data_IF_013501478295
#
_entry.id   IF_013501478295
#
_cell.length_a   1.000
_cell.length_b   1.000
_cell.length_c   1.000
_cell.angle_alpha   90.00
_cell.angle_beta   90.00
_cell.angle_gamma   90.00
#
_symmetry.space_group_name_H-M   'P 1'
#
loop_
_entity.id
_entity.type
_entity.pdbx_description
1 polymer ?
#
# COMPACT_ATOMS: atom_id res chain seq x y z
N UNK A 1 58.83 -7.84 -10.35
CA UNK A 1 59.38 -6.82 -11.71
C UNK A 1 59.06 -5.25 -11.00
N UNK A 2 59.51 -4.56 -10.64
CA UNK A 2 59.42 -3.47 -10.42
C UNK A 2 58.45 -2.11 -10.02
N UNK A 3 58.33 -1.86 -9.10
CA UNK A 3 57.60 -0.54 -8.67
C UNK A 3 57.52 0.53 -9.26
N UNK A 4 56.98 1.66 -9.59
CA UNK A 4 56.81 2.78 -9.26
C UNK A 4 55.15 3.59 -8.71
N UNK A 5 55.38 4.45 -7.45
CA UNK A 5 54.53 5.32 -6.61
C UNK A 5 55.09 6.81 -7.53
N UNK A 6 53.83 7.43 -7.57
CA UNK A 6 54.24 8.96 -7.68
C UNK A 6 53.03 9.51 -6.41
N UNK A 7 53.96 10.22 -5.24
CA UNK A 7 53.17 10.96 -4.64
C UNK A 7 53.01 12.35 -5.33
N UNK A 8 52.03 13.23 -5.08
CA UNK A 8 52.64 14.35 -5.22
C UNK A 8 52.06 15.19 -4.18
N UNK A 9 53.15 16.06 -3.34
CA UNK A 9 53.19 17.07 -2.23
C UNK A 9 52.87 18.24 -2.61
N UNK A 10 52.48 19.03 -1.98
CA UNK A 10 51.88 20.46 -1.87
C UNK A 10 51.10 21.12 -0.43
N UNK A 11 52.64 21.26 0.24
CA UNK A 11 52.78 22.77 1.30
C UNK A 11 51.80 24.20 0.79
N UNK A 12 51.50 25.24 1.07
CA UNK A 12 51.82 25.54 2.70
C UNK A 12 50.86 26.76 3.16
N UNK A 13 50.62 26.95 4.84
CA UNK A 13 50.29 28.29 5.16
C UNK A 13 49.74 29.28 4.90
N UNK A 14 48.80 29.74 5.33
CA UNK A 14 49.02 31.31 6.52
C UNK A 14 48.13 31.26 7.44
N UNK A 15 48.14 31.36 8.85
CA UNK A 15 47.36 31.82 9.86
C UNK A 15 46.43 33.49 9.94
N UNK A 16 45.53 33.43 10.55
CA UNK A 16 44.64 34.39 11.19
C UNK A 16 44.05 34.08 12.79
N UNK A 17 44.71 34.03 13.38
CA UNK A 17 44.66 34.18 15.07
C UNK A 17 43.37 35.65 15.16
N UNK A 18 42.22 35.20 15.66
CA UNK A 18 41.12 36.26 15.96
C UNK A 18 40.62 35.70 17.25
N UNK A 19 41.11 36.11 18.59
CA UNK A 19 40.43 35.83 19.86
C UNK A 19 39.87 37.28 19.73
N UNK A 20 38.44 36.75 19.81
CA UNK A 20 37.12 38.06 20.79
C UNK A 20 36.44 36.64 21.37
N UNK A 21 36.31 37.25 23.45
CA UNK A 21 35.76 37.34 24.09
C UNK A 21 34.83 38.36 23.94
N UNK A 22 33.80 37.37 23.76
CA UNK A 22 32.23 37.76 23.99
C UNK A 22 30.77 36.88 24.26
N UNK A 23 31.00 37.22 25.55
CA UNK A 23 29.75 36.79 26.53
C UNK A 23 28.80 37.33 25.74
N UNK A 24 27.98 36.73 24.56
CA UNK A 24 26.21 36.69 24.85
C UNK A 24 25.10 35.71 24.54
N UNK A 25 25.05 35.58 25.80
CA UNK A 25 23.51 34.91 25.69
C UNK A 25 22.98 35.07 24.02
N UNK A 26 22.57 34.34 23.23
CA UNK A 26 21.57 34.33 22.74
C UNK A 26 21.30 33.12 22.70
N UNK A 27 19.76 33.14 23.49
CA UNK A 27 18.34 32.60 23.73
C UNK A 27 17.90 32.57 21.97
N UNK A 28 18.46 31.99 21.64
CA UNK A 28 18.32 31.10 20.26
C UNK A 28 16.83 30.10 20.17
N UNK A 29 15.76 31.06 20.68
CA UNK A 29 14.47 30.35 20.50
C UNK A 29 14.03 30.22 19.01
N UNK A 30 15.08 29.21 18.63
CA UNK A 30 14.50 28.69 16.72
C UNK A 30 13.50 29.05 16.47
N UNK A 31 13.32 30.30 16.03
CA UNK A 31 11.69 30.21 15.57
C UNK A 31 11.54 29.28 14.09
N UNK A 32 10.98 28.32 14.35
CA UNK A 32 10.50 27.53 13.79
C UNK A 32 10.06 27.69 12.26
N UNK A 33 10.62 27.43 11.21
CA UNK A 33 9.99 28.17 10.36
C UNK A 33 8.87 27.47 10.09
N UNK A 34 7.79 28.36 9.58
CA UNK A 34 6.06 27.22 9.56
C UNK A 34 6.25 27.39 7.99
N UNK A 35 6.11 26.01 7.72
CA UNK A 35 6.03 25.13 6.53
C UNK A 35 4.96 26.15 5.93
N UNK A 36 5.31 26.03 4.64
CA UNK A 36 4.12 26.87 3.94
C UNK A 36 3.33 25.97 3.12
N UNK A 37 3.52 24.54 3.27
CA UNK A 37 3.11 23.58 2.71
C UNK A 37 1.22 23.16 3.21
N UNK A 38 0.36 23.60 2.00
CA UNK A 38 -0.75 22.92 2.36
C UNK A 38 -0.75 21.67 2.93
N UNK A 39 -1.20 21.62 4.39
CA UNK A 39 -1.52 20.37 4.88
C UNK A 39 -2.47 19.66 4.44
N UNK A 40 -2.41 18.25 4.49
CA UNK A 40 -3.69 17.34 3.88
C UNK A 40 -4.98 16.72 4.04
N UNK A 41 -6.03 16.70 4.48
CA UNK A 41 -7.34 17.29 4.90
C UNK A 41 -7.19 15.92 6.01
N UNK A 42 -7.61 15.08 5.65
CA UNK A 42 -7.89 13.94 6.63
C UNK A 42 -6.61 13.00 7.27
N UNK A 43 -6.93 13.08 8.46
CA UNK A 43 -6.89 12.45 9.46
C UNK A 43 -6.57 11.24 10.05
N UNK A 44 -5.64 10.04 9.35
CA UNK A 44 -6.02 8.82 10.04
C UNK A 44 -5.42 8.39 10.93
N UNK A 45 -6.14 7.65 11.68
CA UNK A 45 -5.47 7.02 12.98
C UNK A 45 -5.34 5.38 12.95
N UNK A 46 -4.86 5.13 13.92
CA UNK A 46 -4.77 3.48 13.80
C UNK A 46 -5.84 2.40 13.86
N UNK A 47 -6.01 1.37 12.91
CA UNK A 47 -7.01 1.11 12.85
C UNK A 47 -7.37 0.70 14.34
N UNK A 48 -8.82 -0.32 14.72
CA UNK A 48 -8.64 -1.09 15.93
C UNK A 48 -8.24 -2.60 15.66
N UNK A 49 -8.66 -2.99 14.71
CA UNK A 49 -8.00 -4.24 14.70
C UNK A 49 -6.69 -4.51 13.77
N UNK A 50 -5.76 -5.20 13.66
CA UNK A 50 -4.40 -5.19 12.93
C UNK A 50 -4.69 -6.02 11.94
N UNK A 51 -5.27 -6.66 12.18
CA UNK A 51 -5.49 -7.93 11.14
C UNK A 51 -6.82 -7.97 10.49
N UNK A 52 -6.73 -8.23 9.28
CA UNK A 52 -8.14 -8.31 8.22
C UNK A 52 -8.24 -9.96 8.10
N UNK A 53 -9.77 -10.40 8.62
CA UNK A 53 -9.98 -11.38 8.92
C UNK A 53 -9.47 -12.35 7.09
N UNK A 54 -9.11 -13.28 7.14
CA UNK A 54 -9.02 -13.56 5.72
C UNK A 54 -9.97 -15.05 5.40
N UNK A 55 -10.82 -15.45 6.53
CA UNK A 55 -11.83 -16.23 6.22
C UNK A 55 -13.59 -15.56 6.25
N UNK A 56 -13.73 -14.70 4.51
CA UNK A 56 -14.78 -13.88 4.45
C UNK A 56 -16.11 -15.07 4.71
N UNK A 57 -17.01 -14.91 5.53
CA UNK A 57 -18.56 -15.24 5.35
C UNK A 57 -19.26 -14.81 4.02
N UNK A 58 -20.24 -16.08 3.31
CA UNK A 58 -20.44 -16.94 3.81
C UNK A 58 -19.08 -17.82 2.54
N UNK A 59 -18.51 -18.85 3.15
CA UNK A 59 -17.91 -19.91 2.33
C UNK A 59 -18.70 -20.73 1.63
N UNK A 60 -18.60 -21.67 0.56
CA UNK A 60 -19.35 -22.01 -0.33
C UNK A 60 -19.11 -23.54 0.66
N UNK A 61 -20.28 -24.48 0.05
CA UNK A 61 -20.06 -26.00 0.76
C UNK A 61 -19.19 -26.83 0.09
N UNK A 62 -18.71 -27.89 0.55
CA UNK A 62 -17.66 -28.49 0.43
C UNK A 62 -17.58 -28.64 -1.45
N UNK A 63 -19.52 -29.06 -1.49
CA UNK A 63 -19.02 -29.98 -3.07
C UNK A 63 -20.06 -28.71 -3.97
N UNK A 64 -19.57 -27.82 -3.60
CA UNK A 64 -20.17 -26.30 -4.00
C UNK A 64 -19.43 -26.65 -5.77
N UNK A 65 -20.23 -26.08 -7.01
CA UNK A 65 -19.41 -25.94 -8.40
C UNK A 65 -18.48 -24.86 -7.96
N UNK A 66 -17.64 -25.01 -9.38
CA UNK A 66 -16.45 -24.62 -9.51
C UNK A 66 -16.22 -23.46 -9.12
N UNK A 67 -17.37 -22.54 -10.19
CA UNK A 67 -17.99 -21.30 -10.11
C UNK A 67 -17.63 -20.46 -8.89
N UNK A 68 -18.46 -21.32 -7.86
CA UNK A 68 -18.77 -20.81 -7.05
C UNK A 68 -17.53 -20.97 -6.20
N UNK A 69 -16.65 -21.69 -5.94
CA UNK A 69 -15.38 -21.37 -5.46
C UNK A 69 -14.30 -20.66 -6.03
N UNK A 70 -14.47 -20.44 -7.04
CA UNK A 70 -13.54 -19.25 -7.75
C UNK A 70 -14.48 -17.58 -7.20
N UNK A 71 -15.58 -17.51 -7.13
CA UNK A 71 -16.20 -16.25 -7.07
C UNK A 71 -15.61 -16.03 -5.32
N UNK A 72 -15.91 -17.16 -4.63
CA UNK A 72 -15.27 -16.66 -3.40
C UNK A 72 -14.50 -16.60 -2.76
N UNK A 73 -13.10 -17.15 -4.09
CA UNK A 73 -11.36 -16.93 -3.75
C UNK A 73 -11.30 -15.24 -4.44
N UNK A 74 -12.31 -15.18 -5.49
CA UNK A 74 -12.30 -13.49 -5.88
C UNK A 74 -12.71 -12.48 -4.49
N UNK A 75 -13.58 -13.14 -4.14
CA UNK A 75 -14.27 -11.99 -3.03
C UNK A 75 -12.44 -12.24 -1.80
N UNK A 76 -11.98 -13.01 -1.65
CA UNK A 76 -11.11 -13.30 -0.46
C UNK A 76 -10.57 -11.83 -1.13
N UNK A 77 -9.55 -12.48 -1.90
CA UNK A 77 -8.40 -11.41 -2.89
C UNK A 77 -8.95 -10.44 -3.44
N UNK A 78 -10.20 -9.88 -3.39
CA UNK A 78 -10.83 -8.35 -3.41
C UNK A 78 -10.18 -7.37 -2.26
N UNK A 79 -10.84 -8.41 -0.87
CA UNK A 79 -10.94 -7.77 0.65
C UNK A 79 -9.52 -7.45 0.70
N UNK A 80 -8.69 -8.80 0.18
CA UNK A 80 -7.18 -8.32 0.56
C UNK A 80 -6.40 -7.16 -0.11
N UNK A 81 -7.12 -7.31 -1.55
CA UNK A 81 -6.76 -5.68 -2.34
C UNK A 81 -6.97 -4.43 -1.61
N UNK A 82 -8.55 -4.88 -1.49
CA UNK A 82 -8.81 -3.58 -0.65
C UNK A 82 -7.79 -3.40 0.99
N UNK A 83 -7.50 -4.16 1.18
CA UNK A 83 -6.81 -4.14 2.27
C UNK A 83 -7.61 -3.11 4.03
N UNK A 84 -9.06 -4.06 3.75
CA UNK A 84 -9.90 -3.65 4.55
C UNK A 84 -10.88 -4.52 4.93
N UNK A 85 -11.65 -4.36 5.90
CA UNK A 85 -13.18 -5.31 6.25
C UNK A 85 -14.35 -4.29 5.72
N UNK A 86 -14.63 -5.19 4.71
CA UNK A 86 -15.93 -4.32 4.31
C UNK A 86 -16.94 -5.74 3.53
N UNK A 87 -18.20 -4.99 2.85
CA UNK A 87 -18.99 -6.34 2.16
C UNK A 87 -18.75 -6.52 0.52
N UNK A 88 -18.39 -7.46 0.18
CA UNK A 88 -17.69 -7.86 -0.94
C UNK A 88 -18.48 -9.38 -1.35
N UNK A 89 -18.79 -9.08 -2.81
CA UNK A 89 -19.46 -9.80 -3.37
C UNK A 89 -18.90 -10.51 -4.68
N UNK A 90 -18.83 -11.43 -5.29
CA UNK A 90 -18.65 -11.55 -6.63
C UNK A 90 -19.60 -12.77 -7.57
N UNK A 91 -19.01 -13.00 -9.38
CA UNK A 91 -20.51 -13.16 -10.05
C UNK A 91 -19.58 -13.63 -11.47
N UNK A 92 -19.53 -14.59 -11.61
CA UNK A 92 -18.76 -15.52 -12.65
C UNK A 92 -19.81 -16.14 -14.15
N UNK A 93 -19.41 -15.85 -14.91
CA UNK A 93 -20.32 -16.47 -15.92
C UNK A 93 -21.06 -17.87 -15.24
N UNK A 94 -22.02 -18.20 -15.48
CA UNK A 94 -23.15 -19.28 -14.95
C UNK A 94 -22.63 -20.48 -15.16
N UNK A 95 -22.15 -20.59 -16.66
CA UNK A 95 -21.38 -21.64 -17.31
C UNK A 95 -19.80 -22.34 -17.15
N UNK A 96 -19.05 -21.07 -16.39
CA UNK A 96 -17.88 -21.48 -16.37
C UNK A 96 -17.60 -22.52 -15.83
N UNK A 97 -16.77 -23.61 -16.82
CA UNK A 97 -16.12 -24.74 -16.40
C UNK A 97 -14.93 -24.55 -16.05
N UNK A 98 -13.95 -25.27 -15.10
CA UNK A 98 -13.02 -25.98 -15.04
C UNK A 98 -11.98 -26.48 -16.26
N UNK A 99 -12.56 -26.47 -17.34
CA UNK A 99 -11.43 -26.92 -18.11
C UNK A 99 -11.00 -25.97 -18.57
N UNK A 100 -9.43 -26.25 -19.14
CA UNK A 100 -7.72 -25.88 -19.24
C UNK A 100 -8.14 -25.12 -20.53
N UNK A 101 -7.74 -23.59 -20.30
CA UNK A 101 -7.40 -22.40 -21.31
C UNK A 101 -8.67 -21.66 -21.44
N UNK A 102 -9.60 -22.54 -20.62
CA UNK A 102 -11.38 -21.60 -20.23
C UNK A 102 -10.70 -19.93 -19.63
N UNK A 103 -11.20 -19.18 -20.60
CA UNK A 103 -11.31 -17.52 -20.24
C UNK A 103 -12.18 -17.19 -19.86
N UNK A 104 -12.55 -16.16 -18.59
CA UNK A 104 -13.38 -15.77 -18.18
C UNK A 104 -13.32 -14.63 -17.31
N UNK A 105 -14.39 -13.39 -17.69
CA UNK A 105 -14.80 -12.23 -16.51
C UNK A 105 -14.85 -12.64 -15.80
N UNK A 106 -14.72 -12.29 -14.30
CA UNK A 106 -15.71 -12.56 -13.45
C UNK A 106 -15.85 -10.73 -13.00
N UNK A 107 -16.61 -10.55 -12.08
CA UNK A 107 -16.81 -9.01 -11.36
C UNK A 107 -16.73 -9.20 -9.99
N UNK A 108 -16.52 -8.21 -9.56
CA UNK A 108 -16.39 -8.57 -7.94
C UNK A 108 -16.40 -7.16 -7.23
N UNK A 109 -17.08 -7.26 -5.90
CA UNK A 109 -17.44 -5.76 -5.55
C UNK A 109 -16.96 -5.88 -4.07
N UNK A 110 -16.56 -4.29 -3.29
CA UNK A 110 -16.06 -4.41 -2.27
C UNK A 110 -16.55 -2.78 -1.51
N UNK A 111 -17.73 -3.00 -0.63
CA UNK A 111 -18.14 -1.56 -0.38
C UNK A 111 -19.19 -0.69 -1.83
N UNK A 112 -19.65 -1.59 -2.68
CA UNK A 112 -20.24 -1.07 -4.32
C UNK A 112 -19.32 -0.53 -4.90
N UNK A 113 -17.73 -0.57 -4.75
CA UNK A 113 -16.73 -0.48 -5.86
C UNK A 113 -16.63 -1.85 -6.79
N UNK A 114 -16.97 -1.42 -8.08
CA UNK A 114 -16.82 -2.48 -8.83
C UNK A 114 -15.58 -2.82 -9.50
N UNK A 115 -14.79 -3.94 -9.19
CA UNK A 115 -13.34 -4.63 -10.08
C UNK A 115 -13.63 -5.79 -10.97
N UNK A 116 -13.17 -5.75 -11.94
CA UNK A 116 -13.15 -6.84 -13.03
C UNK A 116 -11.69 -7.95 -13.38
N UNK A 117 -12.13 -9.57 -12.93
CA UNK A 117 -10.90 -10.17 -13.11
C UNK A 117 -11.15 -10.45 -14.21
N UNK A 118 -9.94 -10.59 -15.25
CA UNK A 118 -9.56 -11.90 -16.33
C UNK A 118 -9.19 -12.72 -15.58
N UNK A 119 -9.84 -13.99 -15.47
CA UNK A 119 -9.66 -15.58 -15.21
C UNK A 119 -9.40 -16.62 -16.24
N UNK A 120 -7.72 -16.97 -16.23
CA UNK A 120 -7.05 -17.99 -17.01
C UNK A 120 -7.47 -19.78 -16.58
N UNK A 121 -7.87 -19.98 -16.72
CA UNK A 121 -8.05 -21.45 -16.04
C UNK A 121 -6.98 -22.57 -16.19
N UNK A 122 -5.92 -23.04 -15.84
CA UNK A 122 -4.93 -24.01 -15.88
C UNK A 122 -4.91 -25.14 -15.96
N UNK A 123 -3.84 -25.88 -16.10
CA UNK A 123 -4.25 -27.30 -15.78
C UNK A 123 -4.63 -27.70 -14.39
N UNK A 124 -4.58 -29.10 -14.28
CA UNK A 124 -4.97 -29.88 -12.28
C UNK A 124 -3.48 -29.31 -12.01
N UNK A 125 -3.35 -29.43 -11.11
CA UNK A 125 -2.03 -29.28 -9.70
C UNK A 125 -1.41 -30.73 -10.35
N UNK A 126 -0.02 -30.39 -10.49
CA UNK A 126 0.55 -31.36 -10.21
C UNK A 126 0.29 -32.97 -9.01
N UNK A 127 0.00 -32.30 -8.07
CA UNK A 127 0.16 -33.44 -6.61
C UNK A 127 -1.72 -33.77 -6.87
N UNK A 128 -2.51 -33.46 -7.79
CA UNK A 128 -3.90 -33.62 -7.71
C UNK A 128 -4.85 -33.26 -8.67
N UNK A 129 -5.04 -34.49 -9.20
CA UNK A 129 -6.82 -34.55 -10.32
C UNK A 129 -7.70 -33.37 -10.44
N UNK A 130 -8.28 -33.58 -8.94
CA UNK A 130 -9.11 -32.41 -8.59
C UNK A 130 -9.20 -31.22 -8.18
N UNK A 131 -7.62 -31.09 -8.18
CA UNK A 131 -7.04 -29.53 -7.77
C UNK A 131 -6.86 -28.80 -9.23
N UNK A 132 -7.62 -27.83 -9.42
CA UNK A 132 -7.77 -26.89 -10.56
C UNK A 132 -6.94 -25.65 -10.38
N UNK A 133 -6.07 -25.25 -10.87
CA UNK A 133 -5.25 -23.97 -11.39
C UNK A 133 -5.83 -22.83 -11.93
N UNK A 134 -6.18 -21.81 -11.83
CA UNK A 134 -6.25 -20.84 -12.60
C UNK A 134 -5.33 -19.88 -11.91
N UNK A 135 -5.14 -18.60 -13.19
CA UNK A 135 -4.77 -17.19 -12.46
C UNK A 135 -5.92 -16.39 -12.58
N UNK A 136 -5.98 -15.42 -11.88
CA UNK A 136 -6.97 -13.77 -12.42
C UNK A 136 -6.25 -12.84 -11.65
N UNK A 137 -6.36 -11.82 -12.36
CA UNK A 137 -6.01 -10.56 -12.89
C UNK A 137 -6.90 -9.50 -13.08
N UNK A 138 -6.96 -8.22 -11.92
CA UNK A 138 -8.26 -7.70 -11.88
C UNK A 138 -7.24 -6.19 -12.65
N UNK A 139 -8.43 -5.32 -13.18
CA UNK A 139 -8.09 -4.48 -14.69
C UNK A 139 -7.92 -2.99 -13.90
N UNK A 140 -8.26 -3.39 -12.30
CA UNK A 140 -8.09 -1.51 -11.36
C UNK A 140 -7.88 -2.33 -9.79
N UNK A 141 -6.85 -1.69 -8.87
CA UNK A 141 -6.72 -1.56 -7.36
C UNK A 141 -8.24 -1.09 -6.59
N UNK A 142 -7.98 -1.71 -5.71
CA UNK A 142 -9.05 -0.66 -4.50
C UNK A 142 -8.11 -0.13 -3.37
N UNK A 143 -8.33 1.51 -3.38
CA UNK A 143 -8.04 1.88 -2.25
C UNK A 143 -9.36 2.20 -1.31
N UNK A 144 -9.15 1.76 -0.14
CA UNK A 144 -9.69 2.08 1.20
C UNK A 144 -8.92 3.27 2.14
N UNK A 145 -9.83 4.00 2.92
CA UNK A 145 -9.47 4.86 3.66
C UNK A 145 -8.52 3.43 5.37
N UNK A 146 -9.14 2.67 5.31
CA UNK A 146 -9.25 1.62 6.50
C UNK A 146 -7.59 0.79 5.67
N UNK A 147 -7.82 0.43 4.59
CA UNK A 147 -6.53 0.13 4.17
C UNK A 147 -5.22 0.44 3.89
N UNK A 148 -5.86 1.46 3.95
CA UNK A 148 -4.25 2.48 3.47
C UNK A 148 -3.42 2.97 5.20
N UNK A 149 -4.75 3.64 6.38
CA UNK A 149 -4.12 3.10 7.58
C UNK A 149 -3.38 2.40 7.89
N UNK A 150 -4.23 0.98 7.77
CA UNK A 150 -3.24 -0.30 8.28
C UNK A 150 -2.14 -0.92 7.24
N UNK A 151 -2.30 -0.23 6.31
CA UNK A 151 -0.46 -0.55 5.32
C UNK A 151 0.27 0.56 6.41
N UNK A 152 -0.16 1.87 6.82
CA UNK A 152 0.86 2.94 7.43
C UNK A 152 1.38 2.79 8.51
N UNK A 153 0.19 1.95 9.50
CA UNK A 153 0.51 2.07 10.82
C UNK A 153 1.02 0.35 10.83
N UNK A 154 0.89 -0.49 9.79
CA UNK A 154 1.65 -1.43 9.75
C UNK A 154 2.89 -1.65 9.87
N UNK A 155 3.64 -0.68 8.96
CA UNK A 155 4.94 -0.25 8.43
C UNK A 155 5.63 0.39 9.54
N UNK A 156 5.43 1.79 9.87
CA UNK A 156 5.58 2.45 10.91
C UNK A 156 5.40 2.19 11.94
N UNK A 157 4.24 1.34 12.56
CA UNK A 157 4.35 0.54 14.16
C UNK A 157 3.98 1.75 15.45
N UNK A 158 4.30 1.33 16.07
CA UNK A 158 4.77 2.62 17.36
C UNK A 158 5.65 3.66 16.69
N UNK A 159 5.83 4.26 15.69
CA UNK A 159 6.69 5.40 15.22
C UNK A 159 5.81 6.99 14.86
N UNK A 160 4.76 6.06 14.64
CA UNK A 160 3.85 6.97 14.05
C UNK A 160 2.61 7.29 15.23
N UNK A 161 2.25 8.80 15.15
CA UNK A 161 1.39 9.05 15.71
C UNK A 161 0.09 8.80 15.18
N UNK A 162 -0.35 9.62 14.01
CA UNK A 162 -1.04 9.95 12.98
C UNK A 162 -0.61 10.07 11.15
N UNK A 163 -1.17 9.92 10.37
CA UNK A 163 -1.14 10.19 9.13
C UNK A 163 -1.83 11.46 8.61
N UNK A 164 -1.40 12.21 7.59
CA UNK A 164 -2.49 13.21 7.10
C UNK A 164 -2.67 12.92 5.34
N UNK A 165 -3.28 12.69 5.34
CA UNK A 165 -3.94 12.04 3.79
C UNK A 165 -4.86 12.95 3.07
N UNK A 166 -4.76 12.67 1.19
CA UNK A 166 -6.08 13.38 0.61
C UNK A 166 -7.23 12.60 1.20
N UNK A 167 -8.38 13.08 1.06
CA UNK A 167 -9.36 12.51 0.93
C UNK A 167 -9.94 11.68 0.45
N UNK A 168 -9.49 10.63 1.28
CA UNK A 168 -9.68 8.98 0.56
C UNK A 168 -11.13 8.57 0.59
N UNK A 169 -11.57 8.47 0.06
CA UNK A 169 -12.94 7.73 0.14
C UNK A 169 -12.92 6.61 1.04
N UNK A 170 -14.34 5.73 1.56
CA UNK A 170 -14.51 4.65 2.23
C UNK A 170 -13.81 3.57 1.56
N UNK A 171 -14.36 3.18 0.13
CA UNK A 171 -13.48 2.52 -0.90
C UNK A 171 -13.55 3.28 -2.75
N UNK A 172 -12.58 3.17 -3.14
CA UNK A 172 -12.57 3.89 -4.59
C UNK A 172 -11.59 2.82 -5.42
N UNK A 173 -11.89 2.91 -6.65
CA UNK A 173 -11.29 1.92 -7.76
C UNK A 173 -10.05 3.33 -8.05
N UNK A 174 -8.86 2.50 -8.28
CA UNK A 174 -7.29 3.19 -8.41
C UNK A 174 -6.92 2.50 -9.77
N UNK A 175 -6.02 2.80 -10.73
CA UNK A 175 -4.99 2.36 -11.87
C UNK A 175 -4.14 1.29 -10.54
N UNK A 176 -4.08 0.07 -10.94
CA UNK A 176 -3.36 -0.95 -10.58
C UNK A 176 -1.56 -0.59 -10.95
N UNK A 177 -1.33 -0.83 -9.81
CA UNK A 177 0.50 -0.84 -9.71
C UNK A 177 0.97 0.54 -10.22
N UNK A 178 0.22 1.70 -9.97
CA UNK A 178 0.22 2.73 -10.74
C UNK A 178 0.17 3.87 -10.30
N UNK A 179 0.62 5.09 -10.73
CA UNK A 179 0.21 6.32 -9.61
C UNK A 179 -1.11 7.07 -9.78
N UNK A 180 -1.81 7.55 -8.92
CA UNK A 180 -2.70 8.26 -8.76
C UNK A 180 -2.90 9.58 -8.10
N UNK A 181 -4.07 10.16 -7.17
CA UNK A 181 -4.25 11.54 -6.68
C UNK A 181 -3.89 11.56 -5.43
N UNK A 182 -4.03 10.26 -4.48
CA UNK A 182 -3.79 9.97 -3.66
C UNK A 182 -2.64 9.87 -3.05
N UNK A 183 -2.64 11.12 -1.84
CA UNK A 183 -1.15 11.22 -1.12
C UNK A 183 -1.65 10.71 0.65
N UNK A 184 -0.31 10.53 1.07
CA UNK A 184 -0.26 10.80 2.64
C UNK A 184 1.00 10.59 3.33
N UNK A 185 0.77 11.92 4.47
CA UNK A 185 1.80 11.98 4.97
C UNK A 185 1.77 10.81 6.39
N UNK A 186 3.20 10.53 6.82
CA UNK A 186 3.21 9.70 8.18
C UNK A 186 3.85 11.23 9.30
N UNK A 187 3.08 11.30 10.12
CA UNK A 187 3.74 12.25 11.46
C UNK A 187 4.28 11.72 12.24
N UNK A 188 5.77 11.80 12.11
CA UNK A 188 6.16 10.72 13.56
C UNK A 188 5.79 11.33 15.13
N UNK A 189 5.61 10.04 16.13
CA UNK A 189 5.58 10.82 17.80
C UNK A 189 6.14 11.97 18.07
N UNK A 190 5.59 12.69 18.81
CA UNK A 190 6.02 14.07 18.68
C UNK A 190 6.46 15.24 18.27
N UNK A 191 6.16 14.56 16.26
CA UNK A 191 6.31 15.96 15.32
C UNK A 191 5.27 16.36 14.59
N UNK A 192 5.35 17.70 14.19
CA UNK A 192 4.48 18.36 13.38
C UNK A 192 4.22 17.57 12.08
N UNK A 193 3.31 18.03 11.52
CA UNK A 193 3.49 17.92 9.52
C UNK A 193 4.16 18.50 9.33
N UNK A 194 4.99 18.24 8.50
CA UNK A 194 6.22 19.05 7.26
C UNK A 194 4.67 19.24 6.42
N UNK A 195 4.18 18.32 5.63
CA UNK A 195 3.62 18.77 4.54
C UNK A 195 3.91 18.47 3.34
N UNK A 196 5.37 17.43 3.56
CA UNK A 196 5.49 16.49 2.82
C UNK A 196 4.95 15.29 2.51
N UNK A 197 3.98 14.77 1.56
CA UNK A 197 3.11 13.86 1.46
C UNK A 197 3.90 12.44 0.01
N UNK A 198 3.82 11.37 0.16
CA UNK A 198 3.97 10.59 -0.20
C UNK A 198 2.65 9.90 -0.95
N UNK A 199 3.70 9.03 -1.96
CA UNK A 199 2.34 8.62 -3.05
C UNK A 199 2.06 7.68 -2.40
N UNK A 200 0.21 7.36 -2.42
CA UNK A 200 -0.17 5.79 -2.02
C UNK A 200 -0.76 5.43 -3.29
N UNK A 201 -0.45 4.13 -3.78
CA UNK A 201 -1.44 2.91 -4.75
C UNK A 201 -1.60 1.92 -4.48
N UNK A 202 -2.71 1.31 -5.01
CA UNK A 202 -3.21 -0.27 -5.24
C UNK A 202 -2.44 -1.06 -5.71
N UNK A 203 -2.33 -2.22 -4.96
CA UNK A 203 -1.51 -3.39 -5.99
C UNK A 203 -2.28 -4.64 -5.58
N UNK A 204 -1.96 -5.92 -6.08
CA UNK A 204 -3.08 -6.86 -5.50
C UNK A 204 -2.89 -7.08 -4.29
N UNK A 205 -1.97 -7.19 -3.55
CA UNK A 205 -1.41 -7.28 -1.90
C UNK A 205 -1.99 -6.30 -0.96
N UNK A 206 -2.48 -5.12 -1.62
CA UNK A 206 -2.98 -4.12 -0.79
C UNK A 206 -2.74 -2.52 -1.49
N UNK A 207 -2.74 -1.58 -0.23
CA UNK A 207 -2.03 -0.50 -0.85
C UNK A 207 -0.55 -0.43 -0.48
N UNK A 208 -0.05 0.27 -1.18
CA UNK A 208 1.60 1.09 -0.85
C UNK A 208 1.94 2.38 -0.74
N UNK A 209 2.78 3.00 -0.26
CA UNK A 209 3.03 3.99 -0.62
C UNK A 209 4.84 4.34 -0.12
N UNK A 210 5.30 5.09 -1.13
CA UNK A 210 6.72 5.35 -0.92
C UNK A 210 6.86 7.03 -1.30
#
# INVERSE_FOLDING_TARGET
MRIKIVAAVGCALLLATGCANGESGSDDAGAEPASTATLLPQKLTKPATAVVDDEIKPSPAEDAPFAEQLEYELRRRTVKMAHAEGDTTATCPANLASTKSTKATCATTFDGVKVEWAVTIGDNAAWSDNYVQYDATPDRGILTREGVARYLYGNNRDSIDYALCSDIPKAVTVPLDKDNKYRCEVVRKGQKPTGYSNKVWATESGPRSY
#
